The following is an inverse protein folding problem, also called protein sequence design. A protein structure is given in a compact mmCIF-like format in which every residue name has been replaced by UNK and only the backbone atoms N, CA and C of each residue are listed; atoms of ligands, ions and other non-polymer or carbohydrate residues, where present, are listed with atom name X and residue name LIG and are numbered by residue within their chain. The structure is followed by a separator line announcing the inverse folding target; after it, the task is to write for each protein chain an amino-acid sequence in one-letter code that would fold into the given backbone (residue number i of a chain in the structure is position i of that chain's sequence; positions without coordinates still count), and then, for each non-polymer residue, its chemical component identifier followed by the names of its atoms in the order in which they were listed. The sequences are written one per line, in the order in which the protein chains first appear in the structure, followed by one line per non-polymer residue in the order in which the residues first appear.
data_IF_618938374109
#
_entry.id   IF_618938374109
#
_cell.length_a   1.000
_cell.length_b   1.000
_cell.length_c   1.000
_cell.angle_alpha   90.00
_cell.angle_beta   90.00
_cell.angle_gamma   90.00
#
_symmetry.space_group_name_H-M   'P 1'
#
loop_
_entity.id
_entity.type
_entity.pdbx_description
1 polymer ?
#
# COMPACT_ATOMS: atom_id res chain seq x y z
N UNK A 1 -5.35 -6.70 6.83
CA UNK A 1 -5.85 -7.70 6.81
C UNK A 1 -5.51 -9.02 5.91
N UNK A 2 -5.41 -10.13 6.38
CA UNK A 2 -4.95 -11.93 5.67
C UNK A 2 -6.20 -11.42 4.24
N UNK A 3 -5.23 -12.45 3.37
CA UNK A 3 -6.06 -12.50 2.24
C UNK A 3 -7.37 -13.56 2.53
N UNK A 4 -6.91 -14.63 3.12
CA UNK A 4 -7.60 -16.06 3.63
C UNK A 4 -8.48 -16.37 4.73
N UNK A 5 -8.50 -15.58 5.58
CA UNK A 5 -9.34 -15.96 6.90
C UNK A 5 -10.90 -15.80 6.42
N UNK A 6 -11.59 -15.98 7.85
CA UNK A 6 -13.22 -16.09 7.27
C UNK A 6 -13.89 -15.05 7.04
N UNK A 7 -12.76 -13.33 7.56
CA UNK A 7 -13.27 -12.26 7.31
C UNK A 7 -12.28 -11.30 6.51
N UNK A 8 -10.97 -12.08 5.72
CA UNK A 8 -10.06 -11.91 5.08
C UNK A 8 -10.36 -11.04 3.32
N UNK A 9 -9.64 -10.54 2.61
CA UNK A 9 -10.06 -9.97 1.37
C UNK A 9 -10.82 -10.41 1.01
N UNK A 10 -10.48 -11.88 0.84
CA UNK A 10 -11.43 -12.75 -0.42
C UNK A 10 -12.73 -13.43 -0.36
N UNK A 11 -13.52 -12.89 1.13
CA UNK A 11 -14.78 -13.00 1.61
C UNK A 11 -15.67 -11.76 1.04
N UNK A 12 -15.03 -10.03 1.66
CA UNK A 12 -15.54 -9.34 1.06
C UNK A 12 -15.79 -9.12 -0.72
N UNK A 13 -14.55 -9.62 -1.39
CA UNK A 13 -14.43 -9.34 -2.85
C UNK A 13 -15.62 -10.17 -3.71
N UNK A 14 -15.88 -11.33 -3.36
CA UNK A 14 -16.68 -11.91 -3.73
C UNK A 14 -18.63 -11.46 -3.60
N UNK A 15 -18.75 -10.37 -2.35
CA UNK A 15 -19.99 -10.02 -2.77
C UNK A 15 -19.69 -9.13 -3.70
N UNK A 16 -18.64 -7.58 -3.42
CA UNK A 16 -18.61 -6.88 -4.46
C UNK A 16 -18.20 -7.29 -6.01
N UNK A 17 -18.02 -8.49 -5.63
CA UNK A 17 -18.02 -8.88 -7.53
C UNK A 17 -18.14 -9.90 -7.93
N UNK A 18 -19.38 -10.33 -7.79
CA UNK A 18 -20.01 -12.01 -7.97
C UNK A 18 -19.23 -12.76 -9.57
N UNK A 19 -18.53 -11.84 -10.16
CA UNK A 19 -18.32 -12.07 -11.33
C UNK A 19 -16.85 -12.83 -11.63
N UNK A 20 -15.91 -12.54 -10.34
CA UNK A 20 -14.85 -13.32 -9.74
C UNK A 20 -15.22 -14.85 -9.79
N UNK A 21 -14.47 -15.36 -10.68
CA UNK A 21 -14.49 -17.28 -10.38
C UNK A 21 -13.96 -17.84 -9.25
N UNK A 22 -12.86 -17.14 -8.42
CA UNK A 22 -12.27 -17.31 -7.24
C UNK A 22 -11.64 -15.82 -6.88
N UNK A 23 -11.31 -15.95 -5.64
CA UNK A 23 -10.72 -14.66 -5.05
C UNK A 23 -9.05 -14.43 -5.62
N UNK A 24 -8.65 -15.62 -6.21
CA UNK A 24 -7.01 -15.34 -6.80
C UNK A 24 -7.41 -14.37 -7.99
N UNK A 25 -8.23 -14.67 -8.83
CA UNK A 25 -8.68 -13.94 -10.01
C UNK A 25 -8.45 -13.12 -10.25
N UNK A 26 -8.11 -12.21 -9.16
CA UNK A 26 -7.88 -10.81 -9.33
C UNK A 26 -6.63 -10.41 -9.51
N UNK A 27 -5.59 -11.37 -8.81
CA UNK A 27 -4.24 -11.57 -8.96
C UNK A 27 -3.61 -12.00 -10.64
N UNK A 28 -4.59 -12.73 -11.17
CA UNK A 28 -4.74 -13.35 -12.53
C UNK A 28 -4.54 -12.50 -13.72
N UNK A 29 -3.78 -12.40 -14.41
CA UNK A 29 -3.04 -11.70 -16.08
C UNK A 29 -3.70 -11.60 -16.64
N UNK A 30 -4.40 -12.71 -17.08
CA UNK A 30 -5.16 -12.60 -18.17
C UNK A 30 -6.63 -12.08 -17.83
N UNK A 31 -7.31 -12.34 -16.31
CA UNK A 31 -8.59 -12.33 -15.72
C UNK A 31 -8.20 -10.38 -15.53
N UNK A 32 -7.08 -9.74 -15.26
CA UNK A 32 -6.89 -8.14 -15.06
C UNK A 32 -6.76 -7.66 -16.59
N UNK A 33 -6.42 -8.37 -17.81
CA UNK A 33 -6.51 -7.85 -18.91
C UNK A 33 -7.56 -7.71 -19.34
N UNK A 34 -8.95 -8.32 -18.89
CA UNK A 34 -10.36 -8.64 -19.21
C UNK A 34 -10.89 -7.95 -18.43
N UNK A 35 -10.87 -7.73 -17.20
CA UNK A 35 -11.44 -6.95 -15.99
C UNK A 35 -10.80 -6.09 -15.12
N UNK A 36 -9.65 -5.18 -14.99
CA UNK A 36 -8.95 -5.01 -14.01
C UNK A 36 -9.14 -4.30 -12.86
N UNK A 37 -10.98 -3.87 -12.95
CA UNK A 37 -11.38 -3.13 -11.72
C UNK A 37 -11.41 -3.76 -10.30
N UNK A 38 -11.55 -5.20 -10.11
CA UNK A 38 -11.51 -5.97 -8.48
C UNK A 38 -10.14 -5.91 -8.03
N UNK A 39 -8.82 -5.64 -9.11
CA UNK A 39 -7.68 -5.50 -8.32
C UNK A 39 -7.54 -3.92 -7.71
N UNK A 40 -8.09 -3.06 -8.69
CA UNK A 40 -8.04 -1.19 -8.21
C UNK A 40 -8.83 -1.01 -6.85
N UNK A 41 -9.96 -1.99 -6.96
CA UNK A 41 -10.86 -1.86 -5.67
C UNK A 41 -9.84 -2.49 -4.67
N UNK A 42 -9.42 -3.50 -4.77
CA UNK A 42 -8.78 -3.89 -3.61
C UNK A 42 -7.45 -3.35 -3.19
N UNK A 43 -6.40 -2.62 -4.21
CA UNK A 43 -5.11 -2.28 -4.58
C UNK A 43 -5.43 -0.56 -3.16
N UNK A 44 -6.23 -0.23 -2.82
CA UNK A 44 -6.70 0.76 -2.45
C UNK A 44 -6.69 0.39 -0.35
N UNK A 45 -6.86 -0.54 -0.71
CA UNK A 45 -7.16 -1.21 1.04
C UNK A 45 -5.75 -1.98 1.58
N UNK A 46 -4.54 -1.81 0.34
CA UNK A 46 -3.40 -2.34 1.14
C UNK A 46 -2.47 -1.28 0.11
N UNK A 47 -2.96 0.05 -0.51
CA UNK A 47 -1.87 0.55 -0.69
C UNK A 47 -0.43 1.29 0.44
N UNK A 48 0.55 1.34 0.20
CA UNK A 48 1.43 1.38 1.39
C UNK A 48 1.53 2.74 2.10
N UNK A 49 1.49 2.71 3.54
CA UNK A 49 1.56 4.19 4.52
C UNK A 49 -0.06 3.69 5.20
N UNK A 50 -0.91 3.26 5.18
CA UNK A 50 -1.93 2.42 5.59
C UNK A 50 -1.95 1.63 7.31
N UNK A 51 -0.53 0.87 7.38
CA UNK A 51 -0.41 -0.05 8.19
C UNK A 51 0.90 -0.15 8.21
N UNK A 52 1.23 -1.02 9.78
CA UNK A 52 2.21 -0.99 10.83
C UNK A 52 2.81 -1.92 10.79
N UNK A 53 4.10 -1.91 10.51
CA UNK A 53 5.54 -3.34 10.69
C UNK A 53 4.84 -4.25 12.19
N UNK A 54 4.83 -5.01 11.91
CA UNK A 54 4.73 -6.18 13.22
C UNK A 54 5.89 -6.42 13.71
N UNK A 55 5.68 -7.08 14.91
CA UNK A 55 7.08 -7.71 16.24
C UNK A 55 8.08 -8.30 15.15
N UNK A 56 7.65 -9.46 13.68
CA UNK A 56 8.37 -10.34 13.11
C UNK A 56 9.25 -8.99 12.35
N UNK A 57 8.60 -8.16 11.96
CA UNK A 57 9.16 -7.43 11.15
C UNK A 57 10.76 -6.98 11.67
N UNK A 58 10.46 -6.08 13.15
CA UNK A 58 11.61 -5.61 13.63
C UNK A 58 12.29 -6.66 14.14
N UNK A 59 12.21 -8.17 14.60
CA UNK A 59 12.78 -9.37 14.24
C UNK A 59 13.61 -9.57 12.94
N UNK A 60 13.64 -9.25 11.96
CA UNK A 60 14.20 -9.77 11.08
C UNK A 60 15.16 -8.53 10.62
N UNK A 61 14.59 -7.35 11.21
CA UNK A 61 15.55 -6.26 10.80
C UNK A 61 16.65 -5.89 12.20
N UNK A 62 16.66 -7.06 13.05
CA UNK A 62 17.51 -6.85 14.17
C UNK A 62 18.63 -8.08 14.24
N UNK A 63 17.87 -9.01 13.46
CA UNK A 63 18.81 -9.84 12.62
C UNK A 63 19.98 -9.35 11.83
N UNK A 64 19.39 -8.58 10.81
CA UNK A 64 20.23 -7.74 9.96
C UNK A 64 21.27 -6.57 10.50
N UNK A 65 20.74 -6.03 11.37
CA UNK A 65 21.16 -4.84 12.09
C UNK A 65 22.44 -5.61 12.95
N UNK A 66 22.49 -7.16 13.38
CA UNK A 66 23.57 -7.99 14.02
C UNK A 66 24.36 -8.73 12.43
N UNK A 67 24.34 -8.77 11.55
CA UNK A 67 24.90 -9.21 10.41
C UNK A 67 24.46 -11.08 10.25
N UNK A 68 23.39 -11.00 10.87
CA UNK A 68 23.23 -12.47 11.33
C UNK A 68 22.01 -12.72 9.72
N UNK A 69 21.11 -11.85 9.01
CA UNK A 69 20.48 -11.88 8.11
C UNK A 69 21.16 -12.08 6.64
N UNK A 70 21.47 -13.53 5.82
CA UNK A 70 21.71 -13.29 4.70
C UNK A 70 20.94 -12.97 3.95
N UNK A 71 19.59 -12.88 3.44
CA UNK A 71 18.49 -12.77 3.19
C UNK A 71 16.76 -12.75 3.57
N UNK A 72 15.77 -11.70 3.30
CA UNK A 72 14.54 -11.33 3.33
C UNK A 72 13.77 -11.55 2.27
N UNK A 73 13.47 -13.14 2.14
CA UNK A 73 12.33 -13.82 0.84
C UNK A 73 10.94 -13.41 0.83
N UNK A 74 10.13 -12.16 1.03
CA UNK A 74 9.18 -11.47 1.60
C UNK A 74 8.12 -11.97 -0.17
N UNK A 75 7.21 -12.21 0.04
CA UNK A 75 5.71 -13.02 -0.93
C UNK A 75 4.87 -11.70 -0.40
N UNK A 76 5.17 -10.99 0.62
CA UNK A 76 3.98 -9.54 0.27
C UNK A 76 4.50 -8.68 -0.36
N UNK A 77 3.55 -8.14 -0.68
CA UNK A 77 3.42 -6.69 -1.29
C UNK A 77 2.99 -5.44 -0.88
N UNK A 78 3.13 -5.44 0.69
CA UNK A 78 2.42 -4.13 1.46
C UNK A 78 3.39 -3.37 1.88
N UNK A 79 4.93 -3.74 1.11
CA UNK A 79 6.01 -2.92 1.35
C UNK A 79 6.18 -2.47 2.84
N UNK A 80 5.87 -3.02 4.18
CA UNK A 80 5.87 -2.73 5.01
C UNK A 80 7.27 -3.18 5.66
N UNK A 81 8.46 -4.33 5.11
CA UNK A 81 9.13 -4.24 5.21
C UNK A 81 10.52 -3.07 5.30
N UNK A 82 10.06 -2.03 4.38
CA UNK A 82 10.81 -0.72 4.25
C UNK A 82 10.71 0.30 4.91
N UNK A 83 9.60 0.03 6.01
CA UNK A 83 9.30 0.85 7.23
C UNK A 83 10.02 0.66 8.36
N UNK A 84 10.47 -0.43 7.96
CA UNK A 84 12.20 -1.46 8.95
C UNK A 84 13.29 -1.03 8.28
N UNK A 85 14.35 -1.11 9.34
CA UNK A 85 15.20 -1.04 8.60
C UNK A 85 16.53 -2.18 7.75
N UNK A 86 15.28 -2.81 6.88
CA UNK A 86 15.58 -4.13 6.33
C UNK A 86 15.84 -3.81 4.89
N UNK A 87 17.61 -4.38 4.42
CA UNK A 87 18.33 -3.82 3.16
C UNK A 87 18.04 -5.13 2.34
N UNK A 88 18.35 -5.88 3.10
CA UNK A 88 19.06 -7.18 2.46
C UNK A 88 17.22 -8.06 2.16
N UNK A 89 16.80 -7.38 0.92
CA UNK A 89 15.57 -8.08 0.69
C UNK A 89 15.02 -8.07 -0.51
N UNK A 90 14.36 -9.45 -0.61
CA UNK A 90 13.84 -9.33 -2.34
C UNK A 90 12.51 -9.50 -1.67
N UNK A 91 11.89 -8.70 -2.95
CA UNK A 91 10.06 -8.98 -2.67
C UNK A 91 9.97 -9.51 -4.39
N UNK A 92 9.40 -10.97 -3.59
CA UNK A 92 9.56 -11.99 -4.42
C UNK A 92 8.43 -11.80 -5.51
N UNK A 93 7.17 -11.18 -5.06
CA UNK A 93 5.75 -11.02 -6.14
C UNK A 93 5.90 -9.88 -6.42
N UNK A 94 6.96 -8.56 -6.24
CA UNK A 94 7.06 -7.18 -6.52
C UNK A 94 6.35 -6.33 -5.65
N UNK A 95 6.03 -5.35 -5.80
CA UNK A 95 5.37 -4.53 -5.09
C UNK A 95 5.12 -2.85 -5.42
N UNK A 96 4.11 -2.17 -5.00
CA UNK A 96 3.36 -1.24 -5.39
C UNK A 96 4.42 0.18 -5.67
N UNK A 97 5.63 -0.13 -5.87
CA UNK A 97 6.82 1.01 -5.91
C UNK A 97 7.07 1.77 -6.90
N UNK A 98 6.06 0.74 -8.09
CA UNK A 98 5.99 1.21 -9.31
C UNK A 98 5.06 0.79 -10.53
N UNK A 99 4.47 1.41 -11.31
CA UNK A 99 3.71 0.73 -12.27
C UNK A 99 4.13 0.88 -13.53
N UNK A 100 3.54 0.16 -14.56
CA UNK A 100 4.09 -0.69 -15.70
C UNK A 100 2.89 -0.29 -16.75
N UNK A 101 3.07 0.45 -18.14
CA UNK A 101 1.90 0.44 -18.81
C UNK A 101 1.43 -0.40 -19.59
N UNK A 102 0.68 -1.55 -19.56
CA UNK A 102 0.86 -2.35 -20.06
C UNK A 102 0.42 -2.61 -21.67
N UNK A 103 0.46 -1.27 -22.36
CA UNK A 103 0.63 -1.05 -23.81
C UNK A 103 2.14 -0.72 -24.14
N UNK A 104 2.75 0.20 -24.30
CA UNK A 104 3.91 0.81 -23.75
C UNK A 104 5.01 0.89 -23.26
N UNK A 105 5.01 -0.20 -21.88
CA UNK A 105 5.96 -0.54 -21.36
C UNK A 105 6.30 0.71 -20.55
N UNK A 106 5.76 2.09 -20.76
CA UNK A 106 6.12 3.32 -19.59
C UNK A 106 6.28 2.66 -18.27
N UNK A 107 7.55 3.27 -17.31
CA UNK A 107 6.82 2.73 -16.01
C UNK A 107 7.00 4.16 -15.44
N UNK A 108 6.17 4.07 -14.35
CA UNK A 108 6.40 5.17 -13.60
C UNK A 108 5.92 4.82 -12.11
N UNK A 109 6.47 5.97 -11.14
CA UNK A 109 6.81 5.78 -10.00
C UNK A 109 5.04 5.56 -8.82
N UNK A 110 5.01 5.50 -7.77
CA UNK A 110 3.45 5.03 -6.95
C UNK A 110 3.11 6.51 -6.71
N UNK A 111 3.66 7.04 -6.55
CA UNK A 111 3.14 8.48 -6.25
C UNK A 111 2.43 9.38 -7.51
N UNK A 112 3.14 8.98 -8.79
CA UNK A 112 2.06 9.25 -10.20
C UNK A 112 0.66 8.78 -10.10
N UNK A 113 0.62 7.67 -9.85
CA UNK A 113 -0.89 6.91 -9.76
C UNK A 113 -1.86 6.85 -8.22
N UNK A 114 -1.02 7.33 -7.64
CA UNK A 114 -1.58 7.00 -6.15
C UNK A 114 -2.87 7.97 -5.51
N UNK A 115 -3.31 9.26 -6.46
CA UNK A 115 -4.46 10.03 -6.65
C UNK A 115 -5.49 8.94 -7.27
N UNK A 116 -4.99 8.31 -8.38
CA UNK A 116 -6.25 7.20 -9.26
C UNK A 116 -6.85 6.44 -8.63
N UNK A 117 -5.51 5.64 -7.46
CA UNK A 117 -6.04 4.59 -6.44
C UNK A 117 -6.94 4.94 -5.84
N UNK A 118 -6.58 5.71 -5.20
CA UNK A 118 -7.27 6.14 -3.83
C UNK A 118 -8.74 7.22 -4.20
N UNK A 119 -8.91 7.67 -4.97
CA UNK A 119 -9.73 8.17 -5.63
C UNK A 119 -10.71 6.80 -7.01
N UNK A 120 -10.61 5.57 -6.21
CA UNK A 120 -11.05 4.04 -7.22
C UNK A 120 -11.53 4.79 -8.64
N UNK A 121 -10.36 5.26 -9.43
CA UNK A 121 -10.39 5.90 -10.84
C UNK A 121 -9.14 5.00 -11.70
N UNK A 122 -9.36 4.53 -12.52
CA UNK A 122 -8.23 3.59 -13.49
C UNK A 122 -7.19 4.31 -13.77
N UNK A 123 -6.22 3.85 -13.27
CA UNK A 123 -5.06 4.53 -13.78
C UNK A 123 -4.65 4.34 -15.23
N UNK A 124 -4.92 5.30 -15.84
CA UNK A 124 -4.61 5.32 -17.68
C UNK A 124 -3.00 5.83 -18.06
N UNK A 125 -2.68 5.03 -18.78
CA UNK A 125 -0.93 5.99 -19.29
C UNK A 125 -1.51 6.88 -19.88
N UNK A 126 -0.60 8.01 -19.33
CA UNK A 126 -0.51 9.24 -20.10
C UNK A 126 0.31 9.80 -21.04
N UNK A 127 1.24 8.38 -21.31
CA UNK A 127 2.36 8.38 -22.83
C UNK A 127 1.34 7.91 -23.94
N UNK A 128 0.17 6.72 -23.64
CA UNK A 128 -0.90 6.18 -24.84
C UNK A 128 -1.92 7.10 -24.99
N UNK A 129 -2.49 7.04 -26.68
CA UNK A 129 -3.50 7.52 -26.90
C UNK A 129 -4.42 7.02 -26.22
N UNK A 130 -6.07 7.81 -25.72
CA UNK A 130 -7.08 7.65 -24.64
C UNK A 130 -8.16 6.37 -25.86
N UNK A 131 -7.23 6.43 -27.15
CA UNK A 131 -8.28 5.40 -28.53
C UNK A 131 -8.11 4.31 -28.13
N UNK A 132 -6.01 4.11 -27.46
CA UNK A 132 -5.41 2.65 -27.25
C UNK A 132 -6.34 1.74 -25.73
N UNK A 133 -6.99 0.77 -26.25
CA UNK A 133 -7.47 0.14 -25.50
C UNK A 133 -6.71 -0.48 -24.40
N UNK A 134 -6.44 -1.04 -22.97
CA UNK A 134 -5.66 -2.03 -22.26
C UNK A 134 -4.92 -1.24 -22.17
N UNK A 135 -4.45 0.40 -22.11
CA UNK A 135 -3.26 1.39 -21.97
C UNK A 135 -3.39 1.40 -20.50
N UNK A 136 -3.42 1.14 -19.33
CA UNK A 136 -3.83 0.57 -18.07
C UNK A 136 -2.10 0.48 -17.39
N UNK A 137 -1.94 1.60 -15.58
CA UNK A 137 -0.75 1.42 -15.63
C UNK A 137 -1.01 0.56 -14.32
N UNK A 138 -0.43 -0.70 -14.53
CA UNK A 138 -0.58 -2.05 -13.60
C UNK A 138 0.44 -1.67 -12.76
N UNK A 139 0.19 -2.26 -11.50
CA UNK A 139 1.32 -2.12 -10.38
C UNK A 139 2.26 -3.10 -10.55
N UNK A 140 3.99 -3.06 -10.69
CA UNK A 140 4.72 -3.94 -10.54
C UNK A 140 4.46 -5.15 -9.65
N UNK A 141 3.54 -6.00 -9.29
CA UNK A 141 3.29 -6.79 -8.46
C UNK A 141 3.07 -7.83 -9.50
N UNK A 142 3.85 -9.14 -8.89
CA UNK A 142 3.85 -10.06 -10.23
C UNK A 142 2.53 -11.21 -9.79
N UNK A 143 1.69 -11.07 -11.21
CA UNK A 143 0.27 -11.65 -10.99
C UNK A 143 0.50 -13.41 -11.48
N UNK A 144 -0.59 -13.88 -10.90
CA UNK A 144 -0.34 -15.70 -11.40
C UNK A 144 -0.51 -15.32 -12.67
N UNK A 145 0.64 -15.98 -13.91
CA UNK A 145 0.60 -16.05 -15.52
C UNK A 145 2.14 -15.58 -15.57
N UNK A 146 2.54 -14.55 -14.60
CA UNK A 146 3.61 -13.65 -14.93
C UNK A 146 5.26 -14.00 -13.91
N UNK A 147 6.32 -14.34 -15.11
CA UNK A 147 7.48 -15.11 -13.98
C UNK A 147 7.88 -13.87 -12.87
N UNK A 148 8.32 -13.99 -12.08
CA UNK A 148 8.76 -13.92 -10.71
C UNK A 148 10.23 -12.74 -11.19
N UNK A 149 10.55 -11.61 -10.67
CA UNK A 149 11.35 -10.90 -10.73
C UNK A 149 12.64 -11.38 -10.84
N UNK A 150 13.62 -11.07 -11.90
CA UNK A 150 15.15 -11.79 -12.26
C UNK A 150 15.56 -12.05 -11.11
N UNK A 151 16.08 -10.66 -10.11
CA UNK A 151 16.41 -10.12 -9.08
C UNK A 151 16.56 -11.92 -8.08
N UNK A 152 15.28 -12.30 -8.00
CA UNK A 152 15.03 -13.46 -7.44
C UNK A 152 15.87 -14.32 -7.30
N UNK A 153 15.49 -14.80 -8.76
CA UNK A 153 16.59 -15.71 -9.59
C UNK A 153 17.65 -15.84 -9.31
N UNK A 154 18.16 -14.67 -9.96
CA UNK A 154 19.51 -14.40 -9.11
C UNK A 154 20.02 -14.27 -7.90
N UNK A 155 19.41 -13.89 -7.11
CA UNK A 155 19.85 -13.97 -5.36
C UNK A 155 19.63 -15.21 -4.82
N UNK A 156 19.11 -16.19 -5.18
CA UNK A 156 18.92 -17.28 -4.92
C UNK A 156 19.95 -18.23 -5.00
N UNK A 157 20.43 -18.09 -6.16
CA UNK A 157 21.11 -19.18 -6.88
C UNK A 157 22.50 -18.67 -6.57
N UNK A 158 22.49 -17.90 -5.42
CA UNK A 158 24.03 -17.52 -4.90
C UNK A 158 24.03 -17.57 -3.07
N UNK A 159 22.60 -17.42 -2.83
CA UNK A 159 22.12 -17.09 -1.44
C UNK A 159 22.07 -18.69 -0.91
N UNK A 160 21.75 -20.24 -1.94
CA UNK A 160 21.74 -21.10 -1.12
C UNK A 160 22.60 -21.81 -1.10
N UNK A 161 23.91 -21.38 -1.40
CA UNK A 161 25.26 -21.92 -0.68
C UNK A 161 25.98 -21.21 0.06
N UNK A 162 25.51 -20.39 0.75
CA UNK A 162 25.68 -19.69 1.83
C UNK A 162 24.98 -19.33 2.83
N UNK A 163 23.75 -20.30 2.88
CA UNK A 163 22.35 -20.17 3.87
C UNK A 163 22.94 -21.37 4.64
N UNK A 164 22.95 -20.76 6.18
CA UNK A 164 23.25 -22.26 7.04
C UNK A 164 22.15 -22.22 8.23
N UNK A 165 21.17 -21.60 8.16
CA UNK A 165 19.70 -21.68 8.32
C UNK A 165 18.40 -21.10 7.77
N UNK A 166 17.51 -21.76 7.30
CA UNK A 166 16.13 -21.43 7.13
C UNK A 166 15.63 -21.17 8.03
N UNK A 167 14.30 -19.63 8.15
CA UNK A 167 13.47 -19.56 9.13
C UNK A 167 12.19 -19.32 8.12
N UNK A 168 11.24 -20.41 7.86
CA UNK A 168 9.75 -19.76 7.31
C UNK A 168 9.06 -19.19 8.20
N UNK A 169 8.06 -17.94 8.27
CA UNK A 169 7.53 -17.48 8.60
C UNK A 169 6.17 -16.68 8.12
N UNK A 170 5.11 -17.22 8.76
CA UNK A 170 3.80 -16.76 8.28
C UNK A 170 3.22 -16.88 6.63
N UNK A 171 4.22 -17.74 6.61
CA UNK A 171 3.70 -18.18 4.79
C UNK A 171 3.16 -20.00 5.17
N UNK A 172 2.16 -19.80 3.93
CA UNK A 172 1.71 -21.29 3.47
C UNK A 172 2.40 -22.23 2.77
N UNK A 173 3.57 -21.61 1.83
CA UNK A 173 3.88 -21.96 0.68
C UNK A 173 3.18 -22.82 -0.36
N UNK A 174 2.22 -21.93 -0.39
CA UNK A 174 1.77 -23.34 -1.68
C UNK A 174 1.79 -22.24 -3.00
N UNK A 175 2.55 -20.96 -3.33
CA UNK A 175 2.91 -20.80 -4.17
C UNK A 175 4.34 -20.64 -4.65
N UNK A 176 4.51 -21.31 -5.99
CA UNK A 176 5.58 -21.76 -6.60
C UNK A 176 6.26 -19.97 -7.43
N UNK A 177 7.51 -19.95 -7.42
CA UNK A 177 8.85 -20.89 -7.12
C UNK A 177 9.06 -20.43 -5.66
N UNK A 178 8.71 -19.45 -5.04
CA UNK A 178 8.68 -19.26 -3.63
C UNK A 178 9.16 -20.84 -2.85
N UNK A 179 7.96 -21.41 -3.16
CA UNK A 179 7.71 -22.44 -2.04
C UNK A 179 8.67 -23.40 -2.46
N UNK A 180 9.44 -23.54 -3.41
CA UNK A 180 10.65 -24.59 -3.88
C UNK A 180 11.89 -24.09 -2.72
N UNK A 181 11.98 -22.57 -2.40
CA UNK A 181 13.57 -22.20 -1.63
C UNK A 181 13.68 -23.59 -0.67
N UNK A 182 12.88 -23.79 0.25
CA UNK A 182 13.30 -25.32 1.15
C UNK A 182 13.65 -26.15 0.56
N UNK A 183 13.12 -26.40 -0.73
CA UNK A 183 13.94 -28.00 -1.41
C UNK A 183 15.19 -27.98 -1.99
N UNK A 184 15.57 -26.27 -2.64
CA UNK A 184 16.96 -25.57 -2.93
C UNK A 184 18.02 -25.94 -2.37
N UNK A 185 17.50 -25.84 -0.45
CA UNK A 185 18.90 -25.72 0.18
C UNK A 185 19.25 -27.62 0.44
N UNK A 186 20.67 -27.47 0.71
CA UNK A 186 21.39 -28.36 0.76
C UNK A 186 20.29 -29.30 2.25
N UNK A 187 20.28 -30.39 2.49
CA UNK A 187 19.87 -31.35 3.57
C UNK A 187 20.00 -31.24 4.90
N UNK A 188 20.98 -30.58 4.72
CA UNK A 188 21.96 -30.69 6.49
C UNK A 188 21.48 -29.38 6.80
N UNK A 189 20.99 -28.35 5.65
CA UNK A 189 20.39 -26.98 6.48
C UNK A 189 19.25 -26.66 7.31
N UNK A 190 19.75 -26.74 8.47
CA UNK A 190 18.36 -26.57 9.33
C UNK A 190 17.15 -26.05 9.07
N UNK A 191 15.62 -26.20 9.31
CA UNK A 191 15.16 -25.19 9.03
C UNK A 191 14.08 -25.48 9.77
N UNK A 192 13.33 -24.11 10.23
CA UNK A 192 12.66 -23.75 11.13
C UNK A 192 10.99 -23.04 10.68
N UNK A 193 9.90 -23.80 11.05
CA UNK A 193 8.82 -23.54 10.46
C UNK A 193 7.81 -22.80 11.62
N UNK A 194 7.81 -20.98 11.56
CA UNK A 194 6.85 -20.28 12.39
C UNK A 194 5.75 -20.21 12.04
N UNK A 195 4.37 -20.79 12.39
CA UNK A 195 3.15 -20.65 11.46
C UNK A 195 2.45 -20.98 12.23
N UNK A 196 0.54 -20.55 11.94
CA UNK A 196 -0.47 -20.76 12.77
C UNK A 196 -0.42 -21.95 12.62
N UNK A 197 -0.52 -22.73 11.32
CA UNK A 197 -0.84 -24.10 10.66
C UNK A 197 0.42 -24.41 10.30
N UNK A 198 0.48 -26.22 10.46
CA UNK A 198 1.56 -27.12 9.98
C UNK A 198 1.06 -26.90 8.16
N UNK A 199 2.35 -27.67 7.42
CA UNK A 199 2.31 -27.75 6.32
C UNK A 199 2.83 -29.31 6.19
N UNK A 200 1.51 -29.56 5.79
CA UNK A 200 1.41 -31.30 5.19
C UNK A 200 2.52 -31.80 4.09
N UNK A 201 2.49 -30.72 3.68
CA UNK A 201 3.46 -31.09 2.06
C UNK A 201 5.04 -30.60 2.31
N UNK A 202 5.59 -30.02 3.95
CA UNK A 202 6.54 -29.59 4.15
C UNK A 202 7.37 -30.43 5.10
N UNK A 203 8.38 -30.76 5.22
CA UNK A 203 9.38 -31.53 6.33
C UNK A 203 9.80 -30.00 6.96
N UNK A 204 9.95 -30.21 8.10
CA UNK A 204 10.81 -29.00 8.52
C UNK A 204 11.27 -29.46 10.08
N UNK A 205 12.55 -29.08 10.72
CA UNK A 205 13.23 -29.87 11.93
C UNK A 205 12.39 -29.42 13.26
N UNK A 206 12.12 -27.63 12.91
CA UNK A 206 11.55 -27.15 14.21
C UNK A 206 9.97 -26.46 13.70
N UNK A 207 8.77 -27.52 14.54
CA UNK A 207 7.79 -26.33 13.61
C UNK A 207 7.21 -26.03 15.12
N UNK A 208 7.23 -24.45 15.53
CA UNK A 208 6.96 -23.47 15.77
C UNK A 208 5.17 -22.89 15.48
N UNK A 209 4.16 -23.99 16.27
CA UNK A 209 2.55 -23.46 15.60
C UNK A 209 2.05 -22.84 16.73
N UNK A 210 1.47 -21.37 16.15
CA UNK A 210 0.81 -20.30 16.80
C UNK A 210 1.10 -19.15 16.01
N UNK A 211 0.09 -18.04 16.51
CA UNK A 211 0.32 -16.53 16.25
C UNK A 211 1.61 -16.35 16.38
N UNK A 212 2.79 -15.91 14.70
CA UNK A 212 3.76 -15.45 14.93
C UNK A 212 3.94 -14.24 15.51
N UNK A 213 3.77 -13.38 15.63
CA UNK A 213 4.23 -12.23 16.42
C UNK A 213 4.41 -12.66 18.39
N UNK A 214 3.28 -13.68 18.70
CA UNK A 214 3.55 -14.45 19.86
C UNK A 214 4.97 -15.32 20.01
N UNK A 215 5.32 -16.31 19.28
CA UNK A 215 6.37 -17.22 18.97
C UNK A 215 7.28 -15.94 18.72
N UNK A 216 7.73 -15.05 17.78
CA UNK A 216 8.60 -14.67 17.68
C UNK A 216 9.06 -13.71 18.93
N UNK A 217 8.09 -12.96 19.92
CA UNK A 217 8.51 -12.41 21.34
C UNK A 217 8.65 -13.40 22.10
N UNK A 218 8.42 -14.64 22.17
CA UNK A 218 8.89 -15.80 23.30
C UNK A 218 10.66 -16.11 22.63
N UNK A 219 11.00 -16.00 21.21
CA UNK A 219 12.15 -16.03 20.89
C UNK A 219 12.67 -15.25 21.38
N UNK A 220 12.81 -13.48 21.14
CA UNK A 220 13.12 -12.66 21.51
C UNK A 220 13.73 -12.08 22.64
N UNK A 221 12.40 -12.84 23.73
CA UNK A 221 12.64 -13.24 25.22
C UNK A 221 14.07 -14.25 25.41
N UNK A 222 13.70 -15.44 24.92
CA UNK A 222 14.83 -16.26 25.48
C UNK A 222 15.91 -15.88 24.72
N UNK A 223 16.35 -14.93 23.62
CA UNK A 223 17.34 -14.48 22.76
C UNK A 223 18.11 -13.51 23.56
N UNK A 224 16.99 -12.78 24.02
CA UNK A 224 17.38 -11.53 24.97
C UNK A 224 18.65 -11.92 26.30
N UNK A 225 18.71 -13.13 26.80
CA UNK A 225 19.85 -13.76 28.14
C UNK A 225 21.00 -13.57 27.11
N UNK A 226 21.37 -13.62 25.74
CA UNK A 226 22.47 -13.94 25.21
C UNK A 226 22.72 -12.30 24.35
N UNK A 227 21.45 -11.72 24.16
CA UNK A 227 21.92 -10.45 23.21
C UNK A 227 20.91 -9.71 23.65
N UNK A 228 20.87 -8.57 24.61
CA UNK A 228 19.98 -7.89 25.11
C UNK A 228 18.96 -6.87 24.12
N UNK A 229 19.77 -6.64 23.04
CA UNK A 229 19.05 -6.20 21.97
C UNK A 229 17.75 -6.70 21.41
N UNK A 230 18.02 -8.07 22.10
CA UNK A 230 16.31 -8.60 21.06
C UNK A 230 15.48 -8.08 21.97
N UNK A 231 15.83 -7.99 23.29
CA UNK A 231 14.61 -7.18 24.56
C UNK A 231 13.99 -5.96 24.27
N UNK A 232 15.11 -5.58 23.68
CA UNK A 232 14.33 -3.85 23.02
C UNK A 232 13.20 -3.82 22.32
N UNK A 233 13.56 -4.70 21.44
CA UNK A 233 12.38 -5.01 20.49
C UNK A 233 10.85 -4.48 20.11
N UNK A 234 10.15 -4.96 21.75
CA UNK A 234 9.22 -5.27 22.07
C UNK A 234 9.05 -3.31 22.53
N UNK A 235 10.02 -2.60 23.02
CA UNK A 235 10.22 -0.88 23.40
C UNK A 235 9.61 -0.67 21.82
N UNK A 236 10.46 -1.04 20.82
CA UNK A 236 10.84 -0.14 19.61
C UNK A 236 9.15 -0.02 18.83
N UNK A 237 8.55 -1.36 19.08
CA UNK A 237 7.48 -1.75 18.28
C UNK A 237 6.08 -0.96 19.11
N UNK A 238 6.01 -1.20 20.64
CA UNK A 238 5.61 0.10 20.91
C UNK A 238 5.48 1.62 21.04
N UNK A 239 7.30 2.20 20.72
CA UNK A 239 7.47 3.14 20.46
C UNK A 239 7.00 3.83 19.32
N UNK A 240 7.23 2.92 17.78
CA UNK A 240 6.89 3.27 17.04
C UNK A 240 5.40 3.36 16.73
N UNK A 241 4.30 2.49 17.34
CA UNK A 241 2.58 2.71 18.00
C UNK A 241 2.89 4.26 18.07
N UNK A 242 3.45 4.88 19.12
CA UNK A 242 3.48 6.22 19.65
C UNK A 242 3.82 7.06 18.66
N UNK A 243 5.40 6.48 18.15
CA UNK A 243 5.94 7.64 17.40
C UNK A 243 4.80 7.92 15.75
N UNK A 244 3.84 6.70 15.39
CA UNK A 244 2.88 6.78 14.43
C UNK A 244 1.76 7.73 14.60
N UNK A 245 1.56 7.17 15.72
CA UNK A 245 0.37 8.27 16.73
C UNK A 245 0.67 9.70 16.73
N UNK A 246 1.96 9.96 17.00
CA UNK A 246 2.46 11.36 16.83
C UNK A 246 2.73 11.51 15.60
N UNK A 247 2.66 11.30 14.57
CA UNK A 247 3.27 11.19 12.93
C UNK A 247 2.31 11.72 12.59
N UNK A 248 0.73 10.67 12.63
CA UNK A 248 -0.62 10.28 12.35
C UNK A 248 -1.34 11.92 13.12
N UNK A 249 -0.76 12.03 14.38
CA UNK A 249 -1.82 13.11 14.81
C UNK A 249 -0.90 14.83 14.08
N UNK A 250 0.05 14.65 13.56
CA UNK A 250 1.02 15.85 13.26
C UNK A 250 0.22 16.29 11.66
N UNK A 251 0.21 14.65 11.08
CA UNK A 251 -0.10 15.24 9.80
C UNK A 251 -1.45 15.16 9.86
N UNK A 252 -2.00 15.11 10.74
CA UNK A 252 -4.28 15.19 11.11
C UNK A 252 -3.95 16.63 11.22
N UNK A 253 -2.90 17.39 12.32
CA UNK A 253 -2.73 18.50 12.43
C UNK A 253 -2.81 19.51 11.33
N UNK A 254 -1.80 19.12 10.97
CA UNK A 254 -1.31 19.65 9.55
C UNK A 254 -2.49 20.12 8.39
N UNK A 255 -3.20 19.20 8.77
CA UNK A 255 -4.31 18.69 7.10
C UNK A 255 -5.93 19.72 8.16
N UNK A 256 -5.89 19.71 9.29
CA UNK A 256 -6.46 20.81 9.89
C UNK A 256 -6.49 21.78 10.07
N UNK A 257 -4.83 22.25 10.42
CA UNK A 257 -4.38 23.61 9.71
C UNK A 257 -4.53 24.04 8.16
N UNK A 258 -4.86 23.20 7.58
CA UNK A 258 -4.01 23.85 5.70
C UNK A 258 -5.83 23.59 5.64
N UNK A 259 -6.85 23.17 6.27
CA UNK A 259 -8.18 23.04 5.79
C UNK A 259 -8.70 24.54 6.75
N UNK A 260 -8.07 25.11 7.77
CA UNK A 260 -8.64 26.03 8.52
C UNK A 260 -8.07 27.41 7.53
N UNK A 261 -7.48 27.33 7.13
CA UNK A 261 -6.42 28.19 6.15
C UNK A 261 -7.45 28.25 4.83
N UNK A 262 -8.10 27.18 3.86
CA UNK A 262 -8.77 27.25 2.95
C UNK A 262 -9.63 27.53 3.34
N UNK A 263 -10.59 27.20 4.50
CA UNK A 263 -11.47 27.65 5.14
C UNK A 263 -11.72 29.25 5.46
N UNK A 264 -10.52 29.81 6.08
CA UNK A 264 -10.30 31.23 5.70
C UNK A 264 -9.95 32.11 3.72
N UNK A 265 -9.19 31.36 3.40
CA UNK A 265 -8.95 31.86 1.96
C UNK A 265 -10.54 32.01 1.59
N UNK A 266 -11.42 30.84 1.84
CA UNK A 266 -12.65 30.67 0.66
C UNK A 266 -13.72 31.81 1.39
N UNK A 267 -12.90 32.27 2.54
CA UNK A 267 -14.18 33.47 3.38
C UNK A 267 -13.83 34.74 3.35
N UNK A 268 -12.75 35.11 2.50
CA UNK A 268 -12.21 36.50 1.71
C UNK A 268 -12.29 36.24 0.23
N UNK A 269 -13.07 35.60 -0.20
CA UNK A 269 -13.01 35.83 -1.99
C UNK A 269 -14.31 36.16 -2.29
N UNK A 270 -15.78 35.87 -1.62
CA UNK A 270 -16.66 35.73 -1.94
C UNK A 270 -17.13 37.17 -1.20
N UNK A 271 -17.08 38.06 -1.00
CA UNK A 271 -18.49 39.25 -2.16
C UNK A 271 -17.36 41.08 -1.90
N UNK A 272 -17.24 41.15 -3.23
CA UNK A 272 -17.37 42.44 -4.28
C UNK A 272 -16.79 42.99 -4.98
N UNK A 273 -17.46 42.35 -6.38
CA UNK A 273 -17.63 42.96 -7.54
C UNK A 273 -18.49 43.47 -8.38
N UNK A 274 -19.35 44.24 -7.93
CA UNK A 274 -20.58 44.68 -8.74
C UNK A 274 -19.76 46.33 -8.90
N UNK A 275 -19.21 46.81 -10.32
CA UNK A 275 -18.88 48.43 -10.43
C UNK A 275 -19.59 48.60 -11.72
N UNK A 276 -21.00 49.08 -11.49
CA UNK A 276 -20.79 50.16 -12.94
C UNK A 276 -21.40 51.34 -12.24
N UNK A 277 -21.57 52.79 -12.97
CA UNK A 277 -20.21 53.80 -12.10
C UNK A 277 -20.88 54.94 -11.29
N UNK A 278 -20.22 55.98 -10.74
CA UNK A 278 -20.73 57.10 -10.62
C UNK A 278 -20.88 58.14 -10.93
N UNK A 279 -21.52 58.77 -10.67
CA UNK A 279 -21.92 59.99 -10.50
C UNK A 279 -23.63 60.74 -10.17
N UNK A 280 -24.06 61.64 -9.60
CA UNK A 280 -23.80 62.86 -8.77
C UNK A 280 -24.19 62.92 -7.85
N UNK A 281 -23.30 64.18 -7.08
CA UNK A 281 -24.13 64.96 -5.79
C UNK A 281 -25.62 65.33 -5.80
N UNK A 282 -26.56 65.57 -4.91
CA UNK A 282 -26.62 66.75 -4.26
C UNK A 282 -28.47 66.44 -3.46
N UNK A 283 -28.41 67.21 -1.95
CA UNK A 283 -29.69 67.84 -1.97
C UNK A 283 -30.54 67.71 -1.23
N UNK A 284 -31.21 66.86 -0.20
CA UNK A 284 -32.22 67.98 0.83
C UNK A 284 -34.04 67.96 -0.08
N UNK A 285 -34.54 66.78 0.39
CA UNK A 285 -35.96 67.10 1.26
C UNK A 285 -36.88 67.21 0.24
N UNK A 286 -38.25 67.03 0.80
CA UNK A 286 -39.26 66.69 -0.20
C UNK A 286 -40.66 67.81 -0.46
N UNK A 287 -41.22 67.90 -1.04
CA UNK A 287 -43.16 67.88 -0.92
C UNK A 287 -43.24 68.66 -2.18
N UNK A 288 -45.23 67.82 -2.50
CA UNK A 288 -45.89 68.61 -2.71
C UNK A 288 -46.48 68.48 -4.42
N UNK A 289 -47.46 67.59 -4.47
CA UNK A 289 -48.77 67.46 -5.55
C UNK A 289 -49.00 67.69 -6.82
N UNK A 290 -49.40 67.29 -7.59
CA UNK A 290 -50.56 67.30 -8.82
C UNK A 290 -49.93 67.52 -10.07
N UNK A 291 -50.98 66.94 -11.15
CA UNK A 291 -50.51 66.85 -12.43
C UNK A 291 -51.06 67.52 -13.31
N UNK A 292 -51.83 66.51 -14.54
CA UNK A 292 -51.04 66.03 -15.73
C UNK A 292 -50.97 66.29 -17.07
N UNK A 293 -51.02 66.00 -18.42
CA UNK A 293 -51.10 66.80 -19.87
C UNK A 293 -49.62 67.03 -20.01
N UNK A 294 -49.09 66.70 -21.38
CA UNK A 294 -50.38 66.58 -22.92
C UNK A 294 -49.57 65.81 -23.59
N UNK A 295 -49.86 64.85 -24.54
CA UNK A 295 -49.56 64.57 -26.22
C UNK A 295 -48.49 65.33 -26.42
N UNK A 296 -47.57 64.57 -27.91
CA UNK A 296 -47.51 64.46 -29.38
C UNK A 296 -46.06 63.82 -29.48
N UNK A 297 -46.49 62.85 -30.03
CA UNK A 297 -46.64 62.62 -31.70
C UNK A 297 -45.27 62.79 -32.21
N UNK A 298 -45.06 62.26 -33.48
CA UNK A 298 -44.02 62.56 -34.58
C UNK A 298 -42.64 61.84 -34.45
N UNK A 299 -41.59 61.19 -34.85
CA UNK A 299 -41.89 60.18 -35.76
C UNK A 299 -40.97 59.24 -35.85
#
# INVERSE_FOLDING_TARGET
PDFRSRNGIYARLREEFPELPNPQSMFDIEYFTHDPRPFFRFAKEIWPGQHEPSLAHYFIAELERRDQLLRNYTQNIDSLEHLCPIKRLIQCHGSFSTSTCRRCQNRVSSDEIKHEILQQIMPHCTKCSKTVQNAILKPDIVFFGEPLPEDFHKTISVDKDKCDLLIVMGSSLKVKPVSLVSELLPAHIPQILVNRERLPHKSFDIELLGNCDVIINELCLRLAKYEPSFGDIKRLNHRNEQLMNEILYDKIRISMQQQKRKKQKVSYHTTNDTSVPKERLSSLRPRIFKPPMIQSSSS
#
